data_IF_922787232646
#
_entry.id   IF_922787232646
#
_cell.length_a   1.000
_cell.length_b   1.000
_cell.length_c   1.000
_cell.angle_alpha   90.00
_cell.angle_beta   90.00
_cell.angle_gamma   90.00
#
_symmetry.space_group_name_H-M   'P 1'
#
loop_
_entity.id
_entity.type
_entity.pdbx_description
1 polymer ?
#
# COMPACT_ATOMS: atom_id res chain seq x y z
N UNK A 1 0.42 -7.80 -8.77
CA UNK A 1 0.61 -6.34 -8.86
C UNK A 1 0.18 -5.63 -9.95
N UNK A 2 0.74 -4.15 -9.29
CA UNK A 2 -0.33 -3.10 -9.94
C UNK A 2 0.92 -2.52 -10.36
N UNK A 3 0.27 -0.99 -11.54
CA UNK A 3 1.40 -0.07 -11.73
C UNK A 3 0.83 1.03 -11.29
N UNK A 4 0.99 1.63 -10.48
CA UNK A 4 0.98 3.05 -9.97
C UNK A 4 1.61 4.27 -10.06
N UNK A 5 1.16 5.41 -9.94
CA UNK A 5 1.70 6.59 -10.00
C UNK A 5 2.32 7.13 -8.27
N UNK A 6 3.45 7.46 -8.05
CA UNK A 6 3.57 8.27 -6.85
C UNK A 6 3.50 9.49 -6.56
N UNK A 7 2.43 9.93 -5.59
CA UNK A 7 2.34 11.19 -5.51
C UNK A 7 3.13 11.51 -4.37
N UNK A 8 3.39 10.91 -3.14
CA UNK A 8 3.98 11.76 -2.12
C UNK A 8 5.16 10.67 -1.71
N UNK A 9 6.33 10.79 -1.44
CA UNK A 9 7.34 10.11 -0.73
C UNK A 9 7.85 10.95 0.48
N UNK A 10 7.81 9.98 1.82
CA UNK A 10 7.90 10.51 3.01
C UNK A 10 8.84 9.24 3.81
N UNK A 11 10.36 10.16 4.04
CA UNK A 11 11.71 9.58 4.71
C UNK A 11 11.19 9.35 5.95
N UNK A 12 10.85 8.52 6.46
CA UNK A 12 10.54 8.34 8.46
C UNK A 12 11.81 7.83 8.92
N UNK A 13 13.04 7.39 8.25
CA UNK A 13 14.35 7.48 9.11
C UNK A 13 14.76 6.16 8.51
N UNK A 14 14.41 4.69 9.39
CA UNK A 14 14.52 3.49 9.06
C UNK A 14 13.82 3.28 7.22
N UNK A 15 12.89 3.59 7.00
CA UNK A 15 11.75 3.33 6.11
C UNK A 15 11.65 4.62 5.36
N UNK A 16 10.70 4.38 3.99
CA UNK A 16 10.25 5.55 3.29
C UNK A 16 8.72 5.10 3.16
N UNK A 17 7.80 6.27 3.18
CA UNK A 17 6.27 5.80 2.94
C UNK A 17 5.98 6.55 1.83
N UNK A 18 5.17 5.76 0.98
CA UNK A 18 4.41 6.11 -0.52
C UNK A 18 3.17 6.19 -0.44
N UNK A 19 2.74 7.24 -1.33
CA UNK A 19 1.41 7.37 -1.12
C UNK A 19 1.10 7.61 -2.66
N UNK A 20 -0.15 6.73 -3.06
CA UNK A 20 -1.02 6.80 -4.27
C UNK A 20 -1.99 6.52 -4.27
N UNK A 21 -3.22 7.00 -5.23
CA UNK A 21 -4.56 6.62 -5.02
C UNK A 21 -4.66 5.50 -6.21
N UNK A 22 -5.71 4.84 -5.53
CA UNK A 22 -6.05 3.54 -6.48
C UNK A 22 -7.83 3.64 -6.46
N UNK A 23 -8.19 3.37 -7.52
CA UNK A 23 -9.63 3.81 -7.65
C UNK A 23 -10.26 4.85 -6.71
N UNK A 24 -9.55 5.88 -6.91
CA UNK A 24 -10.12 7.23 -6.09
C UNK A 24 -10.30 6.83 -3.67
N UNK A 25 -9.15 5.67 -3.94
CA UNK A 25 -9.01 5.18 -2.46
C UNK A 25 -7.09 5.76 -1.86
N UNK A 26 -6.93 6.38 -1.24
CA UNK A 26 -5.68 6.74 -1.29
C UNK A 26 -4.67 5.16 -0.44
N UNK A 27 -4.20 5.03 -0.95
CA UNK A 27 -3.07 3.64 -0.48
C UNK A 27 -2.01 4.12 0.13
N UNK A 28 -1.32 3.82 1.23
CA UNK A 28 0.47 3.67 1.60
C UNK A 28 1.17 2.74 1.66
N UNK A 29 1.93 2.66 0.87
CA UNK A 29 3.00 1.20 1.18
C UNK A 29 4.30 1.70 1.85
N UNK A 30 4.89 1.19 2.61
CA UNK A 30 6.11 1.03 2.65
C UNK A 30 7.49 0.66 2.34
N UNK A 31 8.50 1.39 1.62
CA UNK A 31 9.61 0.77 1.04
C UNK A 31 10.65 0.52 1.95
N UNK A 32 11.54 -0.47 1.47
CA UNK A 32 12.92 -0.32 1.67
C UNK A 32 13.66 0.96 1.53
N UNK A 33 14.68 1.54 2.94
CA UNK A 33 15.24 2.73 2.73
C UNK A 33 16.12 3.03 1.37
N UNK A 34 16.84 1.86 0.86
CA UNK A 34 17.57 2.14 -0.22
C UNK A 34 16.89 2.26 -1.50
N UNK A 35 15.71 2.17 -1.81
CA UNK A 35 14.85 1.96 -2.85
C UNK A 35 14.89 2.99 -2.80
N UNK A 36 14.95 3.56 -4.31
CA UNK A 36 14.84 5.06 -4.80
C UNK A 36 13.71 5.52 -5.81
N UNK A 37 12.85 5.83 -5.10
CA UNK A 37 11.17 6.49 -5.51
C UNK A 37 11.23 7.53 -5.55
N UNK A 38 11.02 8.21 -6.31
CA UNK A 38 10.51 9.88 -6.19
C UNK A 38 8.66 9.74 -6.51
N UNK A 39 8.33 11.51 -6.40
CA UNK A 39 7.41 11.67 -6.93
C UNK A 39 7.04 11.76 -8.10
N UNK A 40 6.14 11.42 -8.87
CA UNK A 40 6.17 11.38 -10.18
C UNK A 40 6.71 10.08 -11.07
N UNK A 41 7.20 8.99 -10.00
CA UNK A 41 8.01 7.76 -10.77
C UNK A 41 6.41 6.84 -11.02
N UNK A 42 6.45 5.93 -11.65
CA UNK A 42 5.67 4.70 -12.03
C UNK A 42 6.31 3.48 -11.85
N UNK A 43 5.79 3.23 -10.44
CA UNK A 43 6.35 1.46 -9.65
C UNK A 43 4.94 0.48 -10.10
N UNK A 44 6.01 -0.46 -9.69
CA UNK A 44 5.01 -1.45 -9.82
C UNK A 44 4.92 -1.67 -7.98
N UNK A 45 3.30 -1.70 -7.74
CA UNK A 45 2.92 -2.13 -6.22
C UNK A 45 2.66 -4.06 -6.09
N UNK A 46 3.19 -4.22 -5.42
CA UNK A 46 2.63 -6.05 -5.08
C UNK A 46 1.97 -6.00 -3.51
N UNK A 47 1.03 -6.17 -3.38
CA UNK A 47 0.42 -6.71 -1.77
C UNK A 47 1.46 -8.37 -1.88
N UNK A 48 1.49 -8.47 -0.60
CA UNK A 48 1.73 -9.74 -0.32
C UNK A 48 -0.27 -10.38 0.11
N UNK A 49 -1.00 -11.10 -0.42
CA UNK A 49 -2.03 -11.67 -0.17
C UNK A 49 -1.94 -12.37 1.17
N UNK A 50 -1.03 -12.87 1.51
CA UNK A 50 -1.02 -13.56 2.86
C UNK A 50 -1.05 -12.80 4.17
N UNK A 51 -1.04 -11.22 4.11
CA UNK A 51 -1.04 -10.37 5.10
C UNK A 51 -2.29 -9.69 4.89
N UNK A 52 -3.18 -10.44 4.14
CA UNK A 52 -4.85 -9.53 3.83
C UNK A 52 -5.77 -10.08 4.37
N UNK A 53 -6.51 -8.65 4.91
CA UNK A 53 -7.74 -9.19 5.60
C UNK A 53 -8.75 -8.35 4.89
N UNK A 54 -9.90 -9.19 4.58
CA UNK A 54 -11.67 -8.78 3.98
C UNK A 54 -11.94 -8.89 5.12
N UNK A 55 -13.00 -6.78 5.02
CA UNK A 55 -13.53 -6.79 6.27
C UNK A 55 -15.40 -7.29 5.21
N UNK A 56 -16.23 -7.55 5.93
CA UNK A 56 -17.96 -7.25 4.93
C UNK A 56 -18.27 -5.79 5.53
N UNK A 57 -18.60 -5.57 4.73
CA UNK A 57 -19.12 -4.36 4.64
C UNK A 57 -20.26 -3.96 5.56
N UNK A 58 -21.34 -5.25 5.77
CA UNK A 58 -22.57 -4.87 6.73
C UNK A 58 -22.12 -5.58 7.77
N UNK A 59 -21.26 -6.25 8.20
CA UNK A 59 -21.04 -6.99 9.66
C UNK A 59 -19.85 -6.24 10.42
N UNK A 60 -18.83 -5.68 9.46
CA UNK A 60 -17.78 -4.79 10.02
C UNK A 60 -16.77 -6.15 10.43
N UNK A 61 -17.12 -7.65 10.20
CA UNK A 61 -16.31 -8.43 10.70
C UNK A 61 -15.25 -9.03 9.39
N UNK A 62 -14.30 -9.44 10.08
CA UNK A 62 -12.89 -10.02 9.06
C UNK A 62 -13.88 -11.16 8.66
N UNK A 63 -13.40 -11.67 7.38
CA UNK A 63 -14.35 -12.52 6.54
C UNK A 63 -13.06 -13.44 6.68
N UNK A 64 -13.45 -14.95 7.07
CA UNK A 64 -12.39 -16.26 7.11
C UNK A 64 -11.45 -15.63 8.47
N UNK A 65 -11.43 -14.98 9.63
CA UNK A 65 -10.91 -14.69 11.04
C UNK A 65 -11.17 -15.70 12.08
N UNK A 66 -12.17 -17.07 11.65
CA UNK A 66 -12.70 -18.01 12.51
C UNK A 66 -11.44 -19.12 12.70
N UNK A 67 -10.94 -18.52 13.38
CA UNK A 67 -9.53 -19.78 14.41
C UNK A 67 -10.52 -20.46 15.37
#
# INVERSE_FOLDING_TARGET
SMQVDIEVVEPTGGEVLVFTTIDGTEVVAKSDPNYTVRRGDRVMLTADMKHMHLIDPQTDLVIGSNN
#
